data_IF_254294306327
#
_entry.id   IF_254294306327
#
_cell.length_a   1.000
_cell.length_b   1.000
_cell.length_c   1.000
_cell.angle_alpha   90.00
_cell.angle_beta   90.00
_cell.angle_gamma   90.00
#
_symmetry.space_group_name_H-M   'P 1'
#
loop_
_entity.id
_entity.type
_entity.pdbx_description
1 polymer ?
#
# COMPACT_ATOMS: atom_id res chain seq x y z
N UNK A 1 34.99 44.24 32.07
CA UNK A 1 34.11 44.76 31.43
C UNK A 1 34.13 44.82 29.51
N UNK A 2 34.21 44.30 28.93
CA UNK A 2 34.32 44.24 27.31
C UNK A 2 33.35 43.03 26.61
N UNK A 3 32.25 43.85 26.30
CA UNK A 3 31.12 42.67 25.69
C UNK A 3 31.47 42.27 24.35
N UNK A 4 32.16 40.97 24.39
CA UNK A 4 32.63 39.82 23.34
C UNK A 4 30.60 39.90 22.76
N UNK A 5 29.89 39.92 21.84
CA UNK A 5 28.62 39.49 21.44
C UNK A 5 29.17 37.97 21.04
N UNK A 6 28.75 37.21 21.90
CA UNK A 6 28.59 35.81 21.35
C UNK A 6 27.54 35.41 19.96
N UNK A 7 27.37 36.35 19.29
CA UNK A 7 26.49 35.73 17.97
C UNK A 7 27.16 34.86 17.57
N UNK A 8 27.34 33.48 18.10
CA UNK A 8 28.14 32.57 17.08
C UNK A 8 26.42 31.81 16.73
N UNK A 9 26.55 32.56 15.43
CA UNK A 9 25.73 31.94 14.40
C UNK A 9 26.84 30.39 13.78
N UNK A 10 26.22 29.46 14.75
CA UNK A 10 26.96 28.17 14.11
C UNK A 10 26.70 27.40 12.51
N UNK A 11 27.34 28.54 12.14
CA UNK A 11 27.42 27.91 10.73
C UNK A 11 29.05 27.75 10.83
N UNK A 12 29.58 26.80 10.91
CA UNK A 12 31.19 26.57 10.29
C UNK A 12 30.99 25.21 11.21
N UNK A 13 30.37 24.29 10.42
CA UNK A 13 30.58 22.83 10.41
C UNK A 13 31.00 22.49 8.62
N UNK A 14 31.84 22.52 7.97
CA UNK A 14 32.07 21.73 7.02
C UNK A 14 31.59 20.26 6.58
N UNK A 15 30.58 20.81 5.46
CA UNK A 15 30.32 19.78 4.35
C UNK A 15 30.10 18.12 4.45
N UNK A 16 30.28 17.64 5.85
CA UNK A 16 30.80 15.78 6.33
C UNK A 16 29.37 16.59 7.39
N UNK A 17 28.16 15.62 6.79
CA UNK A 17 27.36 15.10 8.19
C UNK A 17 26.48 16.38 9.01
N UNK A 18 26.06 16.92 8.49
CA UNK A 18 24.57 18.05 8.53
C UNK A 18 23.77 16.76 8.71
N UNK A 19 23.74 16.34 10.57
CA UNK A 19 22.56 15.73 10.84
C UNK A 19 21.52 15.64 10.84
N UNK A 20 20.05 15.60 10.20
CA UNK A 20 19.17 15.77 10.15
C UNK A 20 18.43 14.81 11.03
N UNK A 21 17.36 15.43 11.62
CA UNK A 21 16.74 14.03 12.91
C UNK A 21 17.84 14.45 14.12
N UNK A 22 17.24 12.89 14.70
CA UNK A 22 17.99 12.74 15.99
C UNK A 22 19.21 11.68 15.57
N UNK A 23 20.71 12.37 16.11
CA UNK A 23 21.77 11.86 15.62
C UNK A 23 22.09 10.43 16.69
N UNK A 24 22.26 9.41 15.78
CA UNK A 24 22.35 8.06 16.11
C UNK A 24 23.83 7.62 16.61
N UNK A 25 24.56 8.15 15.52
CA UNK A 25 26.10 7.85 15.66
C UNK A 25 27.09 9.03 15.33
N UNK A 26 28.56 9.18 15.65
CA UNK A 26 29.28 10.61 14.93
C UNK A 26 29.83 9.65 14.04
N UNK A 27 30.39 10.14 13.48
CA UNK A 27 31.47 10.20 11.71
C UNK A 27 32.48 9.63 12.61
N UNK A 28 32.61 9.97 14.04
CA UNK A 28 33.91 8.85 14.56
C UNK A 28 33.71 7.27 14.57
N UNK A 29 32.24 6.96 14.41
CA UNK A 29 31.75 5.82 15.33
C UNK A 29 31.32 5.50 16.82
N UNK A 30 32.22 6.68 17.24
CA UNK A 30 31.29 7.09 18.74
C UNK A 30 29.63 6.97 18.76
N UNK A 31 29.12 6.44 20.05
CA UNK A 31 27.60 6.80 20.44
C UNK A 31 27.45 8.19 20.80
N UNK A 32 26.32 8.86 20.85
CA UNK A 32 25.86 9.94 20.91
C UNK A 32 25.46 10.10 22.49
N UNK A 33 25.44 11.15 23.17
CA UNK A 33 24.92 11.31 24.81
C UNK A 33 24.05 12.50 24.65
N UNK A 34 23.50 12.24 25.58
CA UNK A 34 22.73 13.65 25.78
C UNK A 34 23.80 14.70 27.17
N UNK A 35 23.13 15.85 26.87
CA UNK A 35 23.83 16.41 27.79
C UNK A 35 23.50 17.98 27.96
N UNK A 36 23.35 18.31 29.05
CA UNK A 36 22.86 20.01 29.33
C UNK A 36 23.66 21.02 29.38
N UNK A 37 23.50 22.53 28.56
CA UNK A 37 24.49 23.23 28.65
C UNK A 37 24.45 23.94 29.43
N UNK A 38 25.64 24.62 29.94
CA UNK A 38 25.89 25.25 30.89
C UNK A 38 26.24 26.38 30.82
N UNK A 39 26.20 26.90 29.55
CA UNK A 39 26.31 28.36 28.98
C UNK A 39 25.16 29.21 29.31
N UNK A 40 26.08 30.72 29.51
CA UNK A 40 24.77 31.55 29.58
C UNK A 40 23.56 31.77 28.91
N UNK A 41 24.06 31.99 27.32
CA UNK A 41 22.89 32.20 26.18
C UNK A 41 22.17 30.77 26.21
N UNK A 42 22.31 29.99 26.70
CA UNK A 42 21.53 28.96 26.32
C UNK A 42 21.50 28.06 27.86
N UNK A 43 21.17 28.53 29.00
CA UNK A 43 21.52 27.84 30.40
C UNK A 43 20.30 26.63 30.23
N UNK A 44 20.83 25.26 30.85
CA UNK A 44 19.73 24.18 30.60
C UNK A 44 19.44 23.71 29.54
N UNK A 45 19.66 24.02 28.43
CA UNK A 45 18.99 23.52 27.02
C UNK A 45 20.06 22.45 26.71
N UNK A 46 18.89 21.64 26.24
CA UNK A 46 19.55 20.33 26.09
C UNK A 46 20.38 19.71 24.80
N UNK A 47 21.32 19.53 24.46
CA UNK A 47 21.74 18.62 23.37
C UNK A 47 22.46 17.09 23.36
N UNK A 48 22.67 16.91 21.77
CA UNK A 48 23.27 15.81 21.66
C UNK A 48 24.42 15.99 21.35
N UNK A 49 25.34 15.04 21.70
CA UNK A 49 27.08 15.30 21.42
C UNK A 49 27.58 13.92 21.29
N UNK A 50 28.41 13.76 20.13
CA UNK A 50 29.33 12.77 20.43
C UNK A 50 30.00 12.28 22.05
N UNK A 51 30.05 11.13 22.00
CA UNK A 51 30.82 10.67 23.45
C UNK A 51 32.11 10.81 23.72
N UNK A 52 32.77 10.09 22.41
CA UNK A 52 34.45 10.64 22.32
C UNK A 52 34.72 11.95 22.75
N UNK A 53 33.80 12.99 21.75
CA UNK A 53 34.16 14.31 22.46
C UNK A 53 34.39 14.78 23.54
N UNK A 54 32.97 14.35 24.32
CA UNK A 54 32.88 14.61 25.60
C UNK A 54 33.79 13.96 26.65
N UNK A 55 34.05 12.64 26.58
CA UNK A 55 34.90 12.04 27.45
C UNK A 55 36.52 12.83 27.31
N UNK A 56 36.76 12.88 25.91
CA UNK A 56 38.45 13.56 25.62
C UNK A 56 38.00 15.44 26.14
N UNK A 57 36.81 15.84 26.58
CA UNK A 57 36.87 17.28 26.51
C UNK A 57 36.62 18.05 25.51
N UNK A 58 36.79 17.95 24.19
CA UNK A 58 37.02 18.35 23.15
C UNK A 58 36.41 20.00 22.82
N UNK A 59 36.99 20.88 22.65
CA UNK A 59 36.10 22.62 22.43
C UNK A 59 36.69 22.83 20.70
N UNK A 60 35.41 23.17 20.24
CA UNK A 60 35.77 23.65 19.18
C UNK A 60 35.97 22.25 18.01
N UNK A 61 35.50 21.48 18.38
CA UNK A 61 35.36 20.50 17.32
C UNK A 61 34.73 19.89 16.39
N UNK A 62 34.65 19.20 15.52
CA UNK A 62 34.21 19.02 14.28
C UNK A 62 33.07 17.72 14.74
N UNK A 63 33.01 16.96 15.77
CA UNK A 63 32.25 15.71 16.21
C UNK A 63 30.73 16.26 16.27
N UNK A 64 29.94 15.48 15.83
CA UNK A 64 28.33 15.56 15.97
C UNK A 64 27.69 16.52 17.10
N UNK A 65 27.01 17.88 17.20
CA UNK A 65 26.45 18.63 18.34
C UNK A 65 24.77 18.91 17.65
N UNK A 66 24.51 18.88 18.17
CA UNK A 66 22.86 18.94 18.01
C UNK A 66 21.76 19.62 18.58
N UNK A 67 21.37 20.37 19.20
CA UNK A 67 20.27 20.24 19.87
C UNK A 67 18.67 19.71 19.96
N UNK A 68 18.35 19.15 21.42
CA UNK A 68 17.23 18.18 21.66
C UNK A 68 16.04 18.84 20.74
N UNK A 69 15.21 19.96 21.04
CA UNK A 69 14.33 20.50 20.58
C UNK A 69 14.68 20.37 18.94
N UNK A 70 15.29 20.83 18.81
CA UNK A 70 15.83 21.13 16.96
C UNK A 70 16.03 19.67 16.25
N UNK A 71 16.31 18.81 16.97
CA UNK A 71 16.28 17.21 16.07
C UNK A 71 14.85 16.56 16.26
N UNK A 72 14.25 16.76 17.40
CA UNK A 72 12.84 16.33 17.23
C UNK A 72 11.76 16.85 16.64
N UNK A 73 12.25 18.17 16.04
CA UNK A 73 11.29 19.23 15.34
C UNK A 73 11.61 18.66 14.12
N UNK A 74 12.81 18.06 13.58
CA UNK A 74 13.18 17.87 12.29
C UNK A 74 12.31 16.25 12.14
N UNK A 75 12.15 15.57 13.32
CA UNK A 75 11.79 13.68 13.10
C UNK A 75 9.89 14.43 12.69
N UNK A 76 9.52 15.53 13.91
CA UNK A 76 8.10 15.34 13.77
C UNK A 76 7.96 15.83 12.46
N UNK A 77 8.64 16.82 11.85
CA UNK A 77 8.14 17.15 10.34
C UNK A 77 8.36 16.25 9.25
N UNK A 78 9.56 15.67 9.15
CA UNK A 78 9.97 14.32 8.74
C UNK A 78 8.39 13.10 8.77
N UNK A 79 8.25 13.05 10.02
CA UNK A 79 7.34 11.97 10.59
C UNK A 79 5.74 12.56 9.66
N UNK A 80 5.07 13.61 9.80
CA UNK A 80 4.45 14.74 9.21
C UNK A 80 3.97 14.76 7.69
N UNK A 81 4.89 14.80 7.31
CA UNK A 81 5.31 14.65 5.68
C UNK A 81 4.73 13.21 5.07
N UNK A 82 5.68 12.14 5.69
CA UNK A 82 5.53 10.76 5.47
C UNK A 82 4.03 10.90 5.97
N UNK A 83 3.58 10.75 7.00
CA UNK A 83 2.23 10.73 6.85
C UNK A 83 1.21 11.06 6.01
N UNK A 84 1.12 12.35 5.82
CA UNK A 84 0.53 12.61 4.42
C UNK A 84 0.59 12.21 3.15
N UNK A 85 1.57 11.43 2.54
CA UNK A 85 2.44 10.73 1.48
C UNK A 85 1.04 9.31 1.71
N UNK A 86 1.38 8.76 3.06
CA UNK A 86 1.00 7.55 3.29
C UNK A 86 -0.67 7.64 3.42
N UNK A 87 -1.56 8.90 3.71
CA UNK A 87 -3.11 8.99 3.86
C UNK A 87 -3.26 9.16 2.02
N UNK A 88 -2.64 9.91 1.26
CA UNK A 88 -2.54 10.29 -0.02
C UNK A 88 -2.86 8.69 -0.73
N UNK A 89 -1.75 7.93 -0.82
CA UNK A 89 -1.47 6.58 -1.32
C UNK A 89 -2.58 5.62 -1.39
N UNK A 90 -3.62 5.40 0.26
CA UNK A 90 -4.48 5.47 1.13
C UNK A 90 -5.16 5.72 0.19
N UNK A 91 -5.68 6.56 -0.18
CA UNK A 91 -7.01 7.49 -0.85
C UNK A 91 -6.55 7.03 -2.05
N UNK A 92 -5.85 7.07 -3.10
CA UNK A 92 -5.47 6.26 -4.33
C UNK A 92 -6.34 5.37 -4.39
N UNK A 93 -5.57 4.14 -3.52
CA UNK A 93 -6.04 2.60 -3.42
C UNK A 93 -7.34 1.93 -2.85
N UNK A 94 -8.06 3.46 -2.29
CA UNK A 94 -9.72 3.22 -2.18
C UNK A 94 -10.36 3.40 -3.72
N UNK A 95 -9.87 4.60 -3.97
CA UNK A 95 -10.91 4.49 -5.62
C UNK A 95 -10.44 3.50 -6.29
N UNK A 96 -9.07 3.37 -6.38
CA UNK A 96 -8.61 1.48 -7.45
C UNK A 96 -9.62 0.37 -6.70
N UNK A 97 -9.56 0.22 -5.86
CA UNK A 97 -10.42 -0.68 -5.23
C UNK A 97 -12.04 -0.71 -5.75
N UNK A 98 -12.49 0.94 -5.74
CA UNK A 98 -13.81 0.84 -6.16
C UNK A 98 -14.01 0.45 -7.58
N UNK A 99 -13.30 1.02 -8.07
CA UNK A 99 -12.99 0.85 -9.67
C UNK A 99 -12.95 -0.71 -10.13
N UNK A 100 -12.00 -1.38 -9.54
CA UNK A 100 -12.03 -3.35 -9.70
C UNK A 100 -13.29 -3.63 -9.56
N UNK A 101 -14.10 -3.33 -7.95
CA UNK A 101 -15.32 -3.76 -7.81
C UNK A 101 -16.32 -3.61 -8.91
N UNK A 102 -16.22 -2.70 -9.77
CA UNK A 102 -17.66 -1.92 -10.32
C UNK A 102 -17.13 -2.75 -11.76
N UNK A 103 -15.68 -3.06 -12.15
CA UNK A 103 -15.87 -3.93 -13.37
C UNK A 103 -15.93 -5.01 -12.73
N UNK A 104 -15.66 -5.30 -11.84
CA UNK A 104 -15.90 -6.97 -11.72
C UNK A 104 -17.86 -7.49 -11.39
N UNK A 105 -18.48 -6.71 -11.41
CA UNK A 105 -19.79 -6.64 -10.96
C UNK A 105 -20.69 -5.97 -12.55
N UNK A 106 -19.62 -5.01 -13.63
CA UNK A 106 -20.27 -5.07 -15.02
C UNK A 106 -20.05 -6.80 -15.82
N UNK A 107 -18.86 -7.01 -15.36
CA UNK A 107 -18.39 -8.30 -15.95
C UNK A 107 -19.24 -9.36 -15.33
N UNK A 108 -19.67 -9.95 -14.17
CA UNK A 108 -20.79 -10.46 -13.84
C UNK A 108 -22.14 -10.81 -14.47
N UNK A 109 -22.64 -9.22 -14.19
CA UNK A 109 -23.57 -8.38 -15.00
C UNK A 109 -23.71 -9.45 -16.70
N UNK A 110 -22.44 -9.35 -17.03
CA UNK A 110 -22.50 -10.10 -18.63
C UNK A 110 -22.63 -11.25 -18.20
N UNK A 111 -21.93 -12.07 -17.20
CA UNK A 111 -21.73 -13.76 -17.47
C UNK A 111 -23.36 -14.18 -17.13
N UNK A 112 -23.84 -13.38 -16.32
CA UNK A 112 -25.14 -13.89 -15.78
C UNK A 112 -26.04 -13.90 -17.33
N UNK A 113 -26.16 -12.70 -18.07
CA UNK A 113 -26.73 -12.63 -19.00
C UNK A 113 -26.81 -13.77 -20.15
N UNK A 114 -25.34 -13.78 -20.68
CA UNK A 114 -25.06 -15.07 -21.60
C UNK A 114 -25.75 -16.43 -21.35
N UNK A 115 -25.14 -16.78 -19.64
CA UNK A 115 -25.62 -18.36 -19.16
C UNK A 115 -26.95 -18.03 -19.15
N UNK A 116 -28.10 -17.07 -18.92
CA UNK A 116 -29.45 -17.25 -19.27
C UNK A 116 -30.09 -17.29 -20.64
N UNK A 117 -28.83 -16.89 -21.44
CA UNK A 117 -29.14 -16.87 -22.90
C UNK A 117 -29.11 -18.68 -23.68
N UNK A 118 -28.16 -19.26 -22.90
CA UNK A 118 -27.82 -20.40 -23.13
C UNK A 118 -28.95 -21.38 -22.81
N UNK A 119 -28.85 -20.99 -21.40
CA UNK A 119 -29.91 -22.08 -20.62
C UNK A 119 -31.50 -21.91 -21.43
N UNK A 120 -31.82 -20.88 -22.02
CA UNK A 120 -33.41 -20.69 -22.81
C UNK A 120 -32.84 -21.46 -24.09
N UNK A 121 -31.68 -21.55 -24.80
CA UNK A 121 -31.44 -22.13 -25.96
C UNK A 121 -30.92 -23.75 -25.84
N UNK A 122 -30.81 -24.10 -24.50
CA UNK A 122 -30.73 -25.56 -24.04
C UNK A 122 -32.15 -26.23 -24.29
N UNK A 123 -32.83 -25.69 -23.30
CA UNK A 123 -34.24 -26.02 -23.19
C UNK A 123 -35.52 -25.69 -24.45
N UNK A 124 -35.00 -24.95 -25.55
CA UNK A 124 -35.82 -25.01 -26.72
C UNK A 124 -35.34 -26.16 -27.88
N UNK A 125 -33.85 -26.66 -27.58
CA UNK A 125 -33.37 -27.65 -28.48
C UNK A 125 -33.49 -29.10 -27.67
N UNK A 126 -33.70 -29.48 -26.25
CA UNK A 126 -34.30 -30.43 -25.75
C UNK A 126 -36.03 -30.77 -25.66
N UNK A 127 -37.05 -29.27 -25.74
CA UNK A 127 -38.11 -29.64 -26.16
C UNK A 127 -38.73 -29.59 -27.84
N UNK A 128 -36.97 -29.78 -28.72
CA UNK A 128 -37.63 -29.80 -30.08
C UNK A 128 -37.43 -31.43 -29.93
N UNK A 129 -36.21 -31.67 -29.85
CA UNK A 129 -36.02 -33.27 -29.36
C UNK A 129 -36.71 -34.22 -28.99
N UNK A 130 -37.33 -33.80 -28.13
CA UNK A 130 -38.60 -34.27 -27.13
C UNK A 130 -39.78 -35.12 -27.96
N UNK A 131 -40.22 -33.68 -28.90
CA UNK A 131 -41.03 -33.98 -29.86
C UNK A 131 -41.06 -34.54 -31.06
N UNK A 132 -40.09 -34.24 -31.57
CA UNK A 132 -39.21 -35.34 -32.92
C UNK A 132 -38.83 -36.54 -32.46
N UNK A 133 -38.85 -37.02 -31.67
CA UNK A 133 -38.96 -38.35 -30.85
C UNK A 133 -39.91 -39.04 -30.47
N UNK A 134 -41.28 -38.50 -29.86
CA UNK A 134 -42.62 -38.54 -30.00
C UNK A 134 -43.18 -38.85 -31.44
N UNK A 135 -43.21 -38.07 -32.43
CA UNK A 135 -43.22 -38.09 -33.76
C UNK A 135 -42.92 -39.67 -34.32
N UNK A 136 -41.57 -39.83 -33.99
CA UNK A 136 -40.71 -40.98 -34.52
C UNK A 136 -41.20 -42.23 -33.78
N UNK A 137 -41.82 -42.36 -32.66
CA UNK A 137 -42.22 -43.44 -31.89
C UNK A 137 -43.79 -43.79 -32.49
N UNK A 138 -44.80 -42.72 -32.82
CA UNK A 138 -46.00 -42.60 -33.34
C UNK A 138 -45.68 -43.63 -35.07
N UNK A 139 -44.56 -42.94 -36.13
CA UNK A 139 -44.78 -43.78 -36.97
C UNK A 139 -43.87 -45.23 -37.05
N UNK A 140 -43.01 -45.66 -35.87
CA UNK A 140 -42.96 -46.82 -35.67
C UNK A 140 -43.84 -47.91 -35.11
N UNK A 141 -44.54 -47.45 -34.50
CA UNK A 141 -45.74 -48.24 -34.37
C UNK A 141 -46.56 -48.36 -35.03
N UNK A 142 -47.10 -47.42 -35.95
CA UNK A 142 -48.04 -47.30 -37.24
C UNK A 142 -47.37 -48.43 -38.29
N UNK A 143 -46.01 -48.84 -38.64
CA UNK A 143 -45.54 -49.22 -39.18
C UNK A 143 -45.27 -50.95 -38.83
N UNK A 144 -45.13 -51.08 -37.55
CA UNK A 144 -45.31 -52.05 -37.06
C UNK A 144 -46.33 -53.04 -37.13
N UNK A 145 -47.69 -52.33 -36.69
CA UNK A 145 -49.15 -52.31 -37.07
C UNK A 145 -49.67 -53.01 -38.45
N UNK A 146 -48.76 -52.30 -39.75
CA UNK A 146 -49.05 -52.42 -40.99
C UNK A 146 -48.26 -53.69 -41.49
N UNK A 147 -47.36 -54.08 -40.91
CA UNK A 147 -46.27 -55.40 -41.28
C UNK A 147 -47.07 -56.40 -40.87
N UNK A 148 -47.37 -56.33 -39.06
CA UNK A 148 -48.27 -57.78 -38.81
C UNK A 148 -49.64 -57.88 -39.47
N UNK A 149 -50.47 -57.07 -39.59
CA UNK A 149 -51.67 -56.95 -40.85
C UNK A 149 -51.47 -57.93 -42.02
N UNK A 150 -50.13 -57.52 -42.69
CA UNK A 150 -49.80 -58.13 -44.05
C UNK A 150 -49.60 -59.31 -43.43
N UNK A 151 -48.91 -60.12 -42.46
CA UNK A 151 -48.07 -61.15 -42.25
C UNK A 151 -49.73 -62.18 -41.98
N UNK A 152 -50.62 -61.24 -41.33
CA UNK A 152 -52.17 -62.00 -40.90
C UNK A 152 -52.53 -62.35 -42.22
N UNK A 153 -52.31 -62.16 -43.25
CA UNK A 153 -53.23 -61.49 -44.72
C UNK A 153 -52.64 -62.90 -45.88
N UNK A 154 -51.53 -63.59 -45.76
CA UNK A 154 -50.68 -64.16 -46.10
C UNK A 154 -51.21 -65.88 -45.66
#
# INVERSE_FOLDING_TARGET
MSNISGASSGSSSTWRGRVVGVPTVCWCGAQIVGKISKSDPNPYRRYFRCAYAVSNKLMDDNHVFKWVDEALLNEVERLSSEAKTLEQMVKESEIVFDGVEYEKMVFDKGLMKVEKEVFEKVECVFSEAKTNMKKMMILVIIGCMIIVGFVKLI
#
